data_IF_885719182749
#
_entry.id   IF_885719182749
#
_cell.length_a   1.000
_cell.length_b   1.000
_cell.length_c   1.000
_cell.angle_alpha   90.00
_cell.angle_beta   90.00
_cell.angle_gamma   90.00
#
_symmetry.space_group_name_H-M   'P 1'
#
loop_
_entity.id
_entity.type
_entity.pdbx_description
1 polymer ?
#
# COMPACT_ATOMS: atom_id res chain seq x y z
N UNK A 1 -8.81 -3.59 -12.25
CA UNK A 1 -10.05 -4.37 -12.22
C UNK A 1 -11.24 -2.99 -12.44
N UNK A 2 -12.23 -3.34 -12.82
CA UNK A 2 -13.28 -2.21 -12.85
C UNK A 2 -13.73 -1.33 -11.80
N UNK A 3 -13.99 -0.59 -11.52
CA UNK A 3 -14.34 0.52 -10.34
C UNK A 3 -15.62 -0.23 -9.31
N UNK A 4 -16.46 -1.01 -9.55
CA UNK A 4 -17.09 -1.39 -8.69
C UNK A 4 -16.29 -2.18 -7.49
N UNK A 5 -15.10 -3.06 -7.75
CA UNK A 5 -13.93 -3.52 -6.54
C UNK A 5 -13.78 -3.14 -5.75
N UNK A 6 -13.40 -1.48 -5.98
CA UNK A 6 -13.33 -0.90 -4.87
C UNK A 6 -14.08 -0.18 -4.05
N UNK A 7 -15.45 -0.69 -4.30
CA UNK A 7 -16.69 0.03 -3.69
C UNK A 7 -17.48 -0.96 -2.64
N UNK A 8 -18.26 -1.19 -2.01
CA UNK A 8 -18.98 -2.30 -1.33
C UNK A 8 -19.49 -3.51 -2.08
N UNK A 9 -18.91 -3.79 -3.36
CA UNK A 9 -18.81 -5.15 -3.77
C UNK A 9 -17.73 -5.94 -3.25
N UNK A 10 -18.03 -7.23 -3.25
CA UNK A 10 -16.68 -7.93 -2.65
C UNK A 10 -16.28 -8.19 -4.46
N UNK A 11 -14.88 -8.38 -3.89
CA UNK A 11 -13.95 -9.04 -4.98
C UNK A 11 -14.15 -10.51 -5.14
N UNK A 12 -14.49 -10.61 -7.02
CA UNK A 12 -14.98 -12.16 -6.80
C UNK A 12 -13.31 -12.95 -7.56
N UNK A 13 -12.50 -11.97 -6.97
CA UNK A 13 -11.19 -12.70 -7.48
C UNK A 13 -10.48 -12.96 -6.01
N UNK A 14 -11.52 -13.08 -5.37
CA UNK A 14 -10.52 -12.97 -3.82
C UNK A 14 -10.06 -14.78 -2.99
N UNK A 15 -11.12 -15.31 -3.97
CA UNK A 15 -10.86 -17.17 -3.47
C UNK A 15 -9.66 -17.53 -4.26
N UNK A 16 -9.66 -16.87 -5.40
CA UNK A 16 -8.61 -17.31 -6.26
C UNK A 16 -7.25 -17.19 -6.25
N UNK A 17 -7.00 -15.92 -5.65
CA UNK A 17 -6.26 -14.87 -4.87
C UNK A 17 -5.45 -16.05 -3.91
N UNK A 18 -6.85 -16.41 -2.69
CA UNK A 18 -5.75 -17.07 -1.50
C UNK A 18 -5.99 -18.41 -1.60
N UNK A 19 -6.42 -19.45 -2.88
CA UNK A 19 -6.10 -20.57 -3.00
C UNK A 19 -4.44 -20.26 -4.37
N UNK A 20 -4.22 -19.44 -4.64
CA UNK A 20 -2.93 -19.42 -5.18
C UNK A 20 -1.42 -18.89 -4.41
N UNK A 21 -2.01 -17.80 -3.34
CA UNK A 21 -0.78 -17.82 -2.69
C UNK A 21 -1.02 -18.36 -1.00
N UNK A 22 -2.41 -18.41 -0.50
CA UNK A 22 -2.26 -18.62 0.44
C UNK A 22 -1.55 -20.79 1.07
N UNK A 23 -1.21 -20.76 2.27
CA UNK A 23 -1.26 -22.02 2.76
C UNK A 23 -1.89 -22.36 3.25
N UNK A 24 -2.70 -23.62 3.45
CA UNK A 24 -3.76 -24.23 4.27
C UNK A 24 -3.21 -24.06 5.39
N UNK A 25 -4.27 -23.88 6.24
CA UNK A 25 -4.58 -24.07 7.93
C UNK A 25 -4.40 -25.36 8.35
N UNK A 26 -4.31 -25.57 9.24
CA UNK A 26 -3.48 -27.29 9.64
C UNK A 26 -3.58 -27.23 11.11
N UNK A 27 -4.69 -26.91 12.04
CA UNK A 27 -4.63 -26.84 13.48
C UNK A 27 -3.75 -28.20 14.10
N UNK A 28 -3.92 -28.98 13.56
CA UNK A 28 -2.91 -30.15 14.11
C UNK A 28 -1.41 -29.90 13.52
N UNK A 29 -0.73 -29.16 14.43
CA UNK A 29 0.73 -29.25 13.88
C UNK A 29 1.08 -27.73 13.44
N UNK A 30 0.06 -26.46 13.96
CA UNK A 30 0.69 -25.52 14.40
C UNK A 30 1.38 -25.17 15.31
N UNK A 31 2.85 -24.77 14.66
CA UNK A 31 3.71 -24.25 15.93
C UNK A 31 3.78 -22.58 15.88
N UNK A 32 3.02 -22.15 14.93
CA UNK A 32 3.49 -20.79 14.93
C UNK A 32 3.27 -20.09 16.28
N UNK A 33 4.32 -19.51 16.70
CA UNK A 33 4.59 -18.88 17.87
C UNK A 33 5.06 -17.73 17.85
N UNK A 34 4.69 -16.01 18.13
CA UNK A 34 5.60 -15.23 18.18
C UNK A 34 5.77 -13.94 19.83
N UNK A 35 7.00 -14.04 20.34
CA UNK A 35 6.67 -12.79 21.20
C UNK A 35 5.63 -11.48 20.80
N UNK A 36 5.28 -11.09 21.69
CA UNK A 36 4.74 -9.64 21.24
C UNK A 36 5.77 -8.73 21.22
N UNK A 37 5.24 -8.25 20.27
CA UNK A 37 6.24 -6.70 19.54
C UNK A 37 5.41 -5.30 19.71
N UNK A 38 6.41 -4.72 20.19
CA UNK A 38 5.86 -3.06 20.26
C UNK A 38 7.13 -2.05 19.59
N UNK A 39 6.49 -1.43 18.80
CA UNK A 39 7.29 -0.72 17.97
C UNK A 39 6.74 0.40 18.06
N UNK A 40 7.47 2.07 17.78
CA UNK A 40 7.19 3.16 18.03
C UNK A 40 6.30 3.58 16.90
N UNK A 41 4.83 3.83 16.29
CA UNK A 41 4.35 4.02 14.95
C UNK A 41 4.85 5.90 14.88
N UNK A 42 5.79 6.47 15.19
CA UNK A 42 5.91 7.86 14.66
C UNK A 42 6.83 7.82 13.54
N UNK A 43 7.65 6.92 13.37
CA UNK A 43 8.84 6.33 12.54
C UNK A 43 7.88 5.96 11.06
N UNK A 44 8.70 7.19 10.39
CA UNK A 44 8.80 7.54 8.67
C UNK A 44 7.77 8.67 8.28
N UNK A 45 7.13 9.33 9.66
CA UNK A 45 5.94 10.52 8.94
C UNK A 45 6.62 11.69 8.26
N UNK A 46 7.80 11.60 7.79
CA UNK A 46 8.80 12.47 7.30
C UNK A 46 8.85 11.85 5.72
N UNK A 47 8.57 11.06 5.27
CA UNK A 47 8.89 10.11 4.71
C UNK A 47 7.80 10.63 3.10
N UNK A 48 8.04 10.48 1.83
CA UNK A 48 7.83 11.20 0.58
C UNK A 48 6.70 10.19 0.42
N UNK A 49 6.84 9.18 0.42
CA UNK A 49 5.36 8.07 0.36
C UNK A 49 4.09 8.21 1.40
N UNK A 50 4.55 8.49 2.67
CA UNK A 50 3.85 9.00 3.56
C UNK A 50 3.30 10.14 3.52
N UNK A 51 3.80 11.45 2.59
CA UNK A 51 3.23 12.86 2.85
C UNK A 51 2.56 12.73 1.12
N UNK A 52 2.75 11.85 0.20
CA UNK A 52 2.41 11.96 -0.95
C UNK A 52 0.84 12.50 -1.16
N UNK A 53 -0.17 11.90 0.21
CA UNK A 53 -1.33 12.64 0.58
C UNK A 53 -1.79 12.71 2.10
N UNK A 54 -2.77 13.48 2.28
CA UNK A 54 -3.18 13.59 3.62
C UNK A 54 -4.80 12.31 4.14
N UNK A 55 -5.06 11.84 5.18
CA UNK A 55 -5.74 11.04 6.13
C UNK A 55 -5.57 10.68 7.53
N UNK A 56 -6.66 10.96 7.68
CA UNK A 56 -6.36 11.25 9.52
C UNK A 56 -5.98 9.95 9.91
N UNK A 57 -6.06 8.43 9.55
CA UNK A 57 -6.04 7.98 10.54
C UNK A 57 -4.53 7.05 10.03
N UNK A 58 -4.18 7.40 9.31
CA UNK A 58 -2.79 7.13 8.14
C UNK A 58 -1.93 6.67 9.29
N UNK A 59 -1.25 5.21 9.15
CA UNK A 59 0.43 4.90 10.02
C UNK A 59 1.40 5.28 8.76
N UNK A 60 2.42 5.45 9.42
CA UNK A 60 3.70 5.16 8.47
C UNK A 60 3.69 4.17 8.09
N UNK A 61 4.12 3.74 6.47
CA UNK A 61 4.72 1.90 6.40
C UNK A 61 5.51 1.35 7.06
N UNK A 62 6.95 2.30 7.58
CA UNK A 62 7.99 2.03 8.10
C UNK A 62 7.57 1.49 9.17
N UNK A 63 6.61 2.11 10.34
CA UNK A 63 6.36 1.72 11.29
C UNK A 63 5.55 -0.09 11.31
N UNK A 64 4.59 0.01 10.11
CA UNK A 64 3.74 -0.90 9.76
C UNK A 64 5.03 -2.11 9.42
N UNK A 65 5.87 -2.05 8.32
CA UNK A 65 6.73 -3.07 8.19
C UNK A 65 7.44 -3.95 9.25
N UNK A 66 7.79 -2.70 10.45
CA UNK A 66 8.59 -3.71 12.08
C UNK A 66 7.53 -4.21 12.12
N UNK A 67 6.42 -4.60 12.31
CA UNK A 67 5.14 -5.56 12.95
C UNK A 67 5.46 -6.80 11.57
N UNK A 68 5.43 -6.45 10.28
CA UNK A 68 4.75 -7.49 9.48
C UNK A 68 6.18 -8.33 9.16
N UNK A 69 7.66 -7.28 9.28
CA UNK A 69 8.55 -8.07 9.41
C UNK A 69 8.82 -9.37 11.06
N UNK A 70 8.02 -9.20 12.23
CA UNK A 70 7.91 -9.81 13.22
C UNK A 70 7.27 -10.86 12.89
N UNK A 71 6.02 -10.89 12.69
CA UNK A 71 5.19 -11.93 12.53
C UNK A 71 4.66 -12.46 11.83
N UNK A 72 5.47 -12.59 10.06
CA UNK A 72 5.41 -12.80 8.66
C UNK A 72 6.58 -13.38 8.29
N UNK A 73 6.44 -13.95 7.38
CA UNK A 73 7.61 -14.51 6.40
C UNK A 73 7.46 -13.62 4.88
N UNK A 74 7.93 -13.92 4.00
CA UNK A 74 8.35 -13.50 2.47
C UNK A 74 6.93 -14.52 1.69
N UNK A 75 5.63 -13.83 1.33
CA UNK A 75 4.96 -14.54 0.46
C UNK A 75 3.90 -14.99 1.11
N UNK A 76 3.80 -14.47 2.76
CA UNK A 76 2.59 -14.51 3.33
C UNK A 76 1.42 -13.67 3.00
N UNK A 77 0.56 -13.76 3.07
CA UNK A 77 -0.88 -12.82 2.93
C UNK A 77 -1.26 -12.48 4.61
N UNK A 78 -1.13 -10.88 4.33
CA UNK A 78 -1.50 -9.95 5.31
C UNK A 78 -3.12 -9.20 5.02
N UNK A 79 -4.27 -9.53 5.95
CA UNK A 79 -5.43 -8.90 6.11
C UNK A 79 -5.18 -7.68 6.27
N UNK A 80 -5.69 -6.70 5.98
CA UNK A 80 -6.59 -5.42 6.86
C UNK A 80 -7.76 -4.99 6.69
N UNK A 81 -8.54 -5.20 7.83
CA UNK A 81 -9.66 -4.84 7.46
C UNK A 81 -10.07 -3.40 7.62
N UNK A 82 -9.45 -2.58 7.34
CA UNK A 82 -10.13 -0.97 7.74
C UNK A 82 -8.42 -0.39 7.04
N UNK A 83 -8.15 -0.62 5.59
CA UNK A 83 -7.08 0.06 5.51
C UNK A 83 -6.83 0.96 5.17
N UNK A 84 -7.74 1.91 5.58
CA UNK A 84 -8.10 3.51 4.51
C UNK A 84 -7.11 3.64 3.47
N UNK A 85 -6.37 4.00 3.28
CA UNK A 85 -5.75 4.41 2.10
C UNK A 85 -4.06 3.90 1.86
N UNK A 86 -4.47 2.13 2.25
CA UNK A 86 -3.55 1.40 2.16
C UNK A 86 -1.73 1.05 2.71
N UNK A 87 -2.17 2.12 3.24
CA UNK A 87 -0.31 1.73 3.73
C UNK A 87 0.04 0.21 4.50
N UNK A 88 -0.63 -0.60 5.01
CA UNK A 88 -0.45 -1.85 5.21
C UNK A 88 -0.18 -1.98 3.97
N UNK A 89 -0.68 -2.58 2.80
CA UNK A 89 -0.31 -3.03 1.29
C UNK A 89 1.29 -2.30 0.89
N UNK A 90 1.42 -0.99 1.20
CA UNK A 90 2.65 -0.14 0.83
C UNK A 90 3.67 -0.72 1.04
N UNK A 91 3.96 -0.87 3.20
CA UNK A 91 4.44 -2.07 3.58
C UNK A 91 4.78 -3.34 3.22
N UNK A 92 3.83 -4.22 2.93
CA UNK A 92 3.84 -5.37 2.70
C UNK A 92 4.57 -5.21 1.21
N UNK A 93 4.87 -4.41 0.08
CA UNK A 93 5.22 -4.39 -0.91
C UNK A 93 6.99 -3.99 -0.55
N UNK A 94 7.09 -3.08 0.31
CA UNK A 94 8.26 -2.40 0.53
C UNK A 94 9.02 -3.35 1.84
N UNK A 95 8.83 -4.20 2.59
CA UNK A 95 9.15 -5.57 3.07
C UNK A 95 10.08 -6.32 1.60
N UNK A 96 10.22 -5.87 1.00
CA UNK A 96 11.40 -6.49 -0.66
C UNK A 96 12.50 -5.46 -0.67
N UNK A 97 12.22 -4.57 0.17
CA UNK A 97 13.48 -3.38 -0.18
C UNK A 97 14.53 -3.24 0.85
N UNK A 98 15.66 -4.35 0.22
CA UNK A 98 16.27 -3.82 1.05
C UNK A 98 17.17 -2.90 1.97
N UNK A 99 17.46 -2.10 1.39
CA UNK A 99 17.63 -0.69 1.97
C UNK A 99 16.66 -0.18 3.16
N UNK A 100 15.41 -0.29 2.70
CA UNK A 100 14.47 0.07 4.18
C UNK A 100 14.62 -0.74 4.99
N UNK A 101 14.56 -2.14 4.70
CA UNK A 101 14.38 -3.14 5.93
C UNK A 101 15.82 -3.12 6.27
N UNK A 102 17.27 -2.82 6.25
CA UNK A 102 18.66 -2.46 6.88
C UNK A 102 18.23 -1.50 8.07
N UNK A 103 17.47 0.19 6.86
CA UNK A 103 17.42 1.23 7.54
C UNK A 103 16.48 1.22 8.75
N UNK A 104 15.90 0.14 8.88
CA UNK A 104 14.48 0.15 10.12
C UNK A 104 15.11 -0.77 11.24
N UNK A 105 16.43 -1.52 10.60
CA UNK A 105 16.90 -2.42 12.11
C UNK A 105 16.37 -4.04 11.82
N UNK A 106 15.78 -4.62 10.35
CA UNK A 106 15.72 -5.60 10.14
C UNK A 106 17.13 -6.45 9.37
N UNK A 107 17.78 -7.19 10.11
CA UNK A 107 19.31 -7.86 10.07
C UNK A 107 19.13 -9.38 9.28
N UNK A 108 17.89 -10.36 9.43
CA UNK A 108 17.60 -11.41 8.45
C UNK A 108 17.27 -10.93 7.55
N UNK A 109 18.43 -11.36 6.45
CA UNK A 109 18.16 -11.30 5.30
C UNK A 109 16.97 -12.41 4.11
N UNK A 110 17.17 -13.46 5.25
CA UNK A 110 15.87 -14.56 4.63
C UNK A 110 14.57 -14.17 4.48
N UNK A 111 14.50 -13.12 5.50
CA UNK A 111 12.91 -12.23 6.27
C UNK A 111 12.71 -11.21 5.44
N UNK A 112 13.49 -10.95 4.41
CA UNK A 112 13.60 -9.61 3.50
C UNK A 112 12.64 -10.25 1.79
N UNK A 113 11.58 -9.86 1.63
CA UNK A 113 10.87 -10.35 0.56
C UNK A 113 9.58 -9.43 0.68
N UNK A 114 8.68 -9.56 -0.14
CA UNK A 114 7.55 -8.73 -0.38
C UNK A 114 6.26 -9.81 0.32
N UNK A 115 4.89 -9.00 1.04
CA UNK A 115 3.85 -10.11 1.32
C UNK A 115 2.84 -9.68 0.64
N UNK A 116 2.09 -10.17 0.50
CA UNK A 116 0.59 -10.39 -0.33
C UNK A 116 -0.27 -9.27 0.70
N UNK A 117 -1.23 -8.65 0.65
CA UNK A 117 -2.38 -7.87 1.08
C UNK A 117 -3.32 -7.51 0.74
N UNK A 118 -4.39 -8.26 1.44
CA UNK A 118 -5.64 -8.17 1.17
C UNK A 118 -6.07 -6.65 1.68
N UNK A 119 -6.60 -5.70 1.68
CA UNK A 119 -6.79 -4.61 1.81
C UNK A 119 -8.63 -4.16 1.72
N UNK A 120 -9.03 -4.09 2.67
CA UNK A 120 -10.69 -3.46 2.85
C UNK A 120 -10.95 -2.22 3.50
N UNK A 121 -11.63 -1.33 2.81
CA UNK A 121 -12.10 -0.20 3.54
C UNK A 121 -13.81 -0.08 3.09
N UNK A 122 -14.23 0.93 4.12
CA UNK A 122 -15.52 0.88 3.94
C UNK A 122 -15.87 2.39 3.05
N UNK A 123 -14.82 3.20 3.12
CA UNK A 123 -14.73 4.50 2.06
C UNK A 123 -14.38 3.73 0.97
N UNK A 124 -15.59 4.08 -0.06
CA UNK A 124 -14.70 4.18 -1.92
C UNK A 124 -13.45 5.10 -1.89
N UNK A 125 -13.56 6.25 -1.28
CA UNK A 125 -12.16 7.00 -1.51
C UNK A 125 -11.20 6.42 -1.19
N UNK A 126 -11.12 5.62 0.10
CA UNK A 126 -9.90 4.71 0.65
C UNK A 126 -9.34 3.76 -0.29
N UNK A 127 -10.51 2.90 -0.80
CA UNK A 127 -10.36 2.06 -1.26
C UNK A 127 -9.49 2.52 -2.74
N UNK A 128 -10.16 3.14 -2.87
CA UNK A 128 -9.79 3.81 -4.52
C UNK A 128 -8.38 4.50 -4.16
N UNK A 129 -7.94 4.85 -3.50
CA UNK A 129 -6.57 5.87 -2.98
C UNK A 129 -5.67 4.57 -2.58
N UNK A 130 -5.80 3.07 -2.07
CA UNK A 130 -5.31 2.35 -1.20
C UNK A 130 -4.73 1.36 -2.51
N UNK A 131 -5.87 1.24 -3.70
CA UNK A 131 -5.61 0.79 -4.42
C UNK A 131 -4.20 1.32 -5.45
N UNK A 132 -4.76 2.42 -6.07
CA UNK A 132 -3.98 3.15 -6.54
C UNK A 132 -2.17 2.95 -6.29
N UNK A 133 -2.20 3.03 -4.51
CA UNK A 133 -0.75 2.89 -4.09
C UNK A 133 -0.44 1.74 -3.80
N UNK A 134 -1.02 0.83 -4.89
CA UNK A 134 -0.62 -0.05 -4.58
C UNK A 134 -0.59 -1.18 -6.02
N UNK A 135 -1.14 -0.58 -6.77
CA UNK A 135 -0.48 -1.40 -8.52
C UNK A 135 0.22 -0.53 -8.93
N UNK A 136 0.76 -1.43 -9.78
CA UNK A 136 1.99 -1.08 -10.55
C UNK A 136 1.82 -0.11 -11.30
N UNK A 137 2.40 1.33 -11.76
CA UNK A 137 2.18 2.20 -12.71
C UNK A 137 3.40 2.04 -14.14
N UNK A 138 2.82 2.27 -15.20
CA UNK A 138 3.69 2.32 -15.99
C UNK A 138 4.08 4.00 -16.18
N UNK A 139 5.21 4.42 -15.64
CA UNK A 139 5.76 5.51 -15.54
C UNK A 139 5.38 7.01 -16.44
N UNK A 140 6.50 5.63 -17.86
CA UNK A 140 6.02 7.05 -19.29
C UNK A 140 4.36 7.23 -19.52
N UNK A 141 3.95 6.41 -19.39
CA UNK A 141 2.41 5.80 -20.07
C UNK A 141 1.39 7.35 -19.10
N UNK A 142 1.93 7.34 -18.19
CA UNK A 142 1.19 8.14 -16.65
C UNK A 142 1.89 9.07 -17.07
N UNK A 143 3.28 9.77 -17.47
CA UNK A 143 3.84 11.26 -17.44
C UNK A 143 3.36 11.61 -19.02
N UNK A 144 3.25 10.91 -20.13
CA UNK A 144 2.38 11.33 -21.20
C UNK A 144 0.92 11.76 -21.30
N UNK A 145 0.06 10.75 -20.20
CA UNK A 145 -1.33 11.08 -19.83
C UNK A 145 -1.67 12.49 -19.42
N UNK A 146 -0.80 12.67 -17.66
CA UNK A 146 -0.62 13.89 -17.27
C UNK A 146 0.18 15.40 -18.47
N UNK A 147 0.92 15.56 -19.36
CA UNK A 147 1.26 16.28 -20.06
C UNK A 147 -0.44 16.69 -20.95
N UNK A 148 -0.54 15.82 -21.45
CA UNK A 148 -2.05 16.07 -22.26
C UNK A 148 -3.17 16.48 -21.87
N UNK A 149 -2.98 16.07 -20.25
CA UNK A 149 -4.25 16.55 -19.63
C UNK A 149 -3.86 17.86 -19.31
N UNK A 150 -2.84 18.39 -18.82
CA UNK A 150 -2.04 19.66 -18.50
C UNK A 150 -2.07 20.47 -19.72
N UNK A 151 -1.89 19.99 -20.75
CA UNK A 151 -2.24 21.02 -22.14
C UNK A 151 -3.36 21.29 -22.20
N UNK A 152 -4.73 20.27 -22.64
CA UNK A 152 -5.64 20.63 -22.85
C UNK A 152 -6.54 21.45 -21.40
N UNK A 153 -6.01 21.67 -20.37
CA UNK A 153 -6.19 22.22 -19.28
C UNK A 153 -5.80 23.55 -19.36
N UNK A 154 -4.61 24.00 -20.01
CA UNK A 154 -4.05 25.24 -20.51
C UNK A 154 -4.69 25.47 -21.69
N UNK A 155 -4.87 24.87 -22.50
CA UNK A 155 -5.65 25.83 -23.49
C UNK A 155 -6.73 26.22 -23.39
N UNK A 156 -7.57 25.54 -22.13
CA UNK A 156 -8.78 25.57 -22.15
C UNK A 156 -9.43 27.04 -20.73
N UNK A 157 -8.21 26.64 -19.74
CA UNK A 157 -8.54 27.28 -18.87
C UNK A 157 -7.13 28.23 -18.42
N UNK A 158 -6.41 28.65 -19.47
CA UNK A 158 -5.32 28.88 -19.01
C UNK A 158 -5.39 30.90 -18.35
N UNK A 159 -7.02 31.60 -19.29
CA UNK A 159 -7.55 32.86 -18.18
C UNK A 159 -7.67 32.68 -16.83
N UNK A 160 -8.25 31.57 -16.55
CA UNK A 160 -8.35 31.54 -14.99
C UNK A 160 -7.20 31.36 -13.83
N UNK A 161 -6.12 31.54 -14.52
CA UNK A 161 -5.03 31.20 -13.88
C UNK A 161 -3.63 32.27 -14.41
N UNK A 162 -4.05 33.21 -15.63
CA UNK A 162 -3.14 34.16 -16.00
C UNK A 162 -3.83 35.35 -15.62
N UNK A 163 -2.85 36.52 -15.04
CA UNK A 163 -3.60 37.91 -14.86
C UNK A 163 -2.82 38.98 -15.92
N UNK A 164 -3.07 39.86 -16.47
CA UNK A 164 -2.20 40.83 -17.46
C UNK A 164 -1.78 41.54 -15.79
N UNK A 165 -0.52 41.79 -15.93
CA UNK A 165 0.13 42.62 -15.24
C UNK A 165 0.03 44.13 -15.73
N UNK A 166 -0.52 45.11 -15.24
CA UNK A 166 -0.17 46.46 -16.22
C UNK A 166 0.90 46.95 -16.24
#
# INVERSE_FOLDING_TARGET
SDAPYYTACPNPFIEEFITENGTPYEEVGDTYQREPFTADVSEGKHDPLYMAHSYHTKVPYKAIMRYLLHYTKPGDIVLDGFCGTGMTGAAALMCADLPTCLGIGETDVNNIGARHAILTDLSPEATFIAKNYNSEVDISAFEQAANDVLRVLHDSCDWVYSTDVP
#
